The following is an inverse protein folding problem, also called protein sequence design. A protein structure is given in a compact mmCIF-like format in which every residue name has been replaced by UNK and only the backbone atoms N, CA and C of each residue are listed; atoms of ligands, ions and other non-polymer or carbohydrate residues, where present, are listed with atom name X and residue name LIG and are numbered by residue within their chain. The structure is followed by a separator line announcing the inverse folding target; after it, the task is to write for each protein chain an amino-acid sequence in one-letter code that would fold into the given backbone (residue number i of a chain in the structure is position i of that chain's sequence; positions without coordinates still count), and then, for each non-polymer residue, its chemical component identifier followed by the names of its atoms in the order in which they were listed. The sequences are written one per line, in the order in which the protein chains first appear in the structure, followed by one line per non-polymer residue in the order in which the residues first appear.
data_IF_619028883964
#
_entry.id   IF_619028883964
#
_cell.length_a   1.000
_cell.length_b   1.000
_cell.length_c   1.000
_cell.angle_alpha   90.00
_cell.angle_beta   90.00
_cell.angle_gamma   90.00
#
_symmetry.space_group_name_H-M   'P 1'
#
loop_
_entity.id
_entity.type
_entity.pdbx_description
1 polymer ?
#
# COMPACT_ATOMS: atom_id res chain seq x y z
N UNK A 1 29.91 -9.99 2.56
CA UNK A 1 30.05 -8.41 2.37
C UNK A 1 30.48 -7.42 2.93
N UNK A 2 31.34 -6.63 2.80
CA UNK A 2 31.81 -5.78 3.76
C UNK A 2 31.15 -4.92 3.96
N UNK A 3 30.45 -4.75 5.45
CA UNK A 3 29.56 -3.47 6.14
C UNK A 3 29.24 -2.53 5.68
N UNK A 4 30.68 -1.51 5.01
CA UNK A 4 30.41 -0.47 3.92
C UNK A 4 29.02 -0.70 2.20
N UNK A 5 29.40 -1.41 1.65
CA UNK A 5 28.46 -2.00 1.03
C UNK A 5 26.60 -2.59 1.28
N UNK A 6 26.62 -2.60 2.05
CA UNK A 6 25.14 -3.27 2.99
C UNK A 6 24.82 -1.70 3.20
N UNK A 7 25.31 -1.10 4.14
CA UNK A 7 24.94 0.72 4.17
C UNK A 7 24.65 1.61 2.83
N UNK A 8 25.83 1.35 1.92
CA UNK A 8 25.36 2.32 1.17
C UNK A 8 24.17 1.56 0.09
N UNK A 9 23.83 0.25 -0.26
CA UNK A 9 22.83 0.18 -0.71
C UNK A 9 21.91 0.31 0.16
N UNK A 10 21.35 0.22 1.50
CA UNK A 10 20.34 0.78 1.84
C UNK A 10 20.16 2.03 1.66
N UNK A 11 21.22 3.07 2.07
CA UNK A 11 21.11 4.49 2.04
C UNK A 11 20.82 5.05 0.50
N UNK A 12 21.12 4.27 -0.70
CA UNK A 12 21.05 4.46 -1.92
C UNK A 12 18.92 3.93 -2.01
N UNK A 13 18.63 3.18 -1.72
CA UNK A 13 17.15 2.47 -1.66
C UNK A 13 16.40 3.35 -0.95
N UNK A 14 16.75 3.82 0.05
CA UNK A 14 16.23 4.71 0.98
C UNK A 14 16.05 6.02 0.38
N UNK A 15 17.21 6.62 -0.43
CA UNK A 15 17.12 7.89 -1.16
C UNK A 15 15.97 7.55 -2.11
N UNK A 16 15.92 6.91 -3.46
CA UNK A 16 15.29 6.32 -4.29
C UNK A 16 13.94 6.15 -3.82
N UNK A 17 13.59 6.01 -2.71
CA UNK A 17 12.51 5.91 -2.17
C UNK A 17 11.25 6.80 -1.85
N UNK A 18 12.51 7.72 -1.22
CA UNK A 18 12.14 9.41 -0.56
C UNK A 18 11.84 9.77 -2.19
N UNK A 19 12.59 9.85 -3.02
CA UNK A 19 12.76 10.58 -4.79
C UNK A 19 10.99 10.06 -4.76
N UNK A 20 10.88 8.94 -5.34
CA UNK A 20 9.63 8.74 -5.31
C UNK A 20 8.17 9.39 -4.82
N UNK A 21 8.58 8.83 -2.92
CA UNK A 21 7.13 9.58 -2.99
C UNK A 21 7.20 11.31 -3.23
N UNK A 22 8.41 11.89 -3.79
CA UNK A 22 8.17 13.30 -4.33
C UNK A 22 7.42 13.47 -5.34
N UNK A 23 7.77 12.63 -6.18
CA UNK A 23 7.54 12.89 -7.55
C UNK A 23 6.04 12.13 -7.29
N UNK A 24 5.15 11.52 -6.05
CA UNK A 24 4.07 10.84 -6.38
C UNK A 24 3.35 11.72 -5.71
N UNK A 25 3.95 12.67 -4.89
CA UNK A 25 3.11 13.91 -4.47
C UNK A 25 3.48 14.91 -5.56
N UNK A 26 4.34 15.51 -5.96
CA UNK A 26 3.72 16.37 -7.58
C UNK A 26 2.76 15.97 -8.26
N UNK A 27 3.00 14.27 -8.73
CA UNK A 27 1.67 14.25 -9.43
C UNK A 27 0.34 14.57 -8.60
N UNK A 28 -0.16 14.12 -7.58
CA UNK A 28 -1.19 14.52 -6.90
C UNK A 28 -1.55 15.98 -6.89
N UNK A 29 -0.45 16.71 -6.54
CA UNK A 29 -0.31 18.31 -7.22
C UNK A 29 -1.08 18.60 -8.27
N UNK A 30 -0.79 18.18 -9.26
CA UNK A 30 -1.03 18.93 -10.67
C UNK A 30 -2.17 17.87 -10.93
N UNK A 31 -2.69 16.77 -10.02
CA UNK A 31 -4.32 16.01 -10.73
C UNK A 31 -5.10 16.98 -10.28
N UNK A 32 -4.93 17.30 -8.38
CA UNK A 32 -5.51 18.34 -7.99
C UNK A 32 -6.17 19.74 -8.57
N UNK A 33 -5.22 20.00 -9.23
CA UNK A 33 -5.28 20.99 -9.69
C UNK A 33 -5.41 21.10 -11.33
N UNK A 34 -5.49 19.91 -12.00
CA UNK A 34 -6.63 19.79 -13.19
C UNK A 34 -8.13 19.43 -13.15
N UNK A 35 -8.46 18.68 -11.85
CA UNK A 35 -9.07 17.47 -11.83
C UNK A 35 -10.31 18.32 -10.56
N UNK A 36 -9.54 19.22 -9.75
CA UNK A 36 -10.24 19.16 -8.29
C UNK A 36 -10.50 18.28 -7.45
N UNK A 37 -11.49 18.20 -6.59
CA UNK A 37 -12.15 16.88 -6.32
C UNK A 37 -13.64 16.68 -6.44
N UNK A 38 -13.31 16.45 -8.31
CA UNK A 38 -14.68 15.77 -8.96
C UNK A 38 -14.56 14.61 -9.29
N UNK A 39 -15.82 14.14 -10.37
CA UNK A 39 -15.93 13.16 -10.77
C UNK A 39 -14.95 12.27 -11.11
N UNK A 40 -14.55 12.96 -12.36
CA UNK A 40 -12.83 11.92 -12.62
C UNK A 40 -12.30 11.47 -11.55
N UNK A 41 -11.57 12.53 -10.76
CA UNK A 41 -10.51 12.40 -9.99
C UNK A 41 -10.84 11.33 -8.81
N UNK A 42 -12.11 11.20 -8.82
CA UNK A 42 -13.11 10.18 -7.71
C UNK A 42 -12.96 8.57 -8.20
N UNK A 43 -12.94 8.57 -10.05
CA UNK A 43 -13.04 7.61 -10.93
C UNK A 43 -11.84 6.91 -10.61
N UNK A 44 -10.89 7.90 -10.77
CA UNK A 44 -9.20 7.66 -11.15
C UNK A 44 -8.73 6.64 -9.49
N UNK A 45 -9.13 7.97 -8.47
CA UNK A 45 -8.93 7.11 -6.64
C UNK A 45 -9.62 6.10 -6.55
N UNK A 46 -10.37 5.04 -6.98
CA UNK A 46 -11.59 4.51 -6.44
C UNK A 46 -11.10 3.27 -7.81
N UNK A 47 -11.24 3.17 -8.67
CA UNK A 47 -11.10 2.89 -9.61
C UNK A 47 -9.43 2.18 -9.64
N UNK A 48 -8.63 2.96 -9.63
CA UNK A 48 -7.09 2.17 -9.40
C UNK A 48 -6.70 1.99 -8.71
N UNK A 49 -7.37 1.88 -7.45
CA UNK A 49 -6.83 0.85 -6.09
C UNK A 49 -7.36 -0.87 -6.52
N UNK A 50 -8.19 -1.08 -7.74
CA UNK A 50 -8.58 -2.44 -8.16
C UNK A 50 -6.69 -3.58 -8.52
N UNK A 51 -6.57 -2.50 -9.31
CA UNK A 51 -5.02 -3.39 -10.05
C UNK A 51 -4.16 -3.07 -8.82
N UNK A 52 -4.27 -1.69 -8.23
CA UNK A 52 -3.32 -1.72 -7.40
C UNK A 52 -3.13 -2.86 -5.83
N UNK A 53 -4.21 -3.13 -5.27
CA UNK A 53 -4.62 -4.16 -4.61
C UNK A 53 -4.26 -5.47 -4.88
N UNK A 54 -4.68 -6.33 -6.43
CA UNK A 54 -4.55 -6.90 -6.81
C UNK A 54 -2.53 -7.11 -7.17
N UNK A 55 -2.23 -5.70 -7.48
CA UNK A 55 -0.69 -5.86 -7.67
C UNK A 55 0.20 -6.37 -5.79
N UNK A 56 -0.67 -5.86 -5.22
CA UNK A 56 0.25 -6.17 -3.68
C UNK A 56 0.06 -7.44 -3.82
N UNK A 57 -1.11 -8.51 -4.20
CA UNK A 57 -1.16 -9.82 -4.12
C UNK A 57 0.11 -10.58 -5.17
N UNK A 58 -0.17 -10.34 -6.24
CA UNK A 58 0.72 -10.52 -7.11
C UNK A 58 2.47 -10.51 -7.53
N UNK A 59 2.55 -9.18 -7.38
CA UNK A 59 3.77 -8.44 -7.47
C UNK A 59 4.52 -7.77 -6.28
N UNK A 60 4.70 -7.03 -5.36
CA UNK A 60 4.96 -6.93 -4.30
C UNK A 60 4.56 -7.39 -2.89
N UNK A 61 6.31 -7.33 -2.47
CA UNK A 61 6.24 -7.96 -0.92
C UNK A 61 5.97 -9.80 -0.98
N UNK A 62 4.64 -10.31 -1.01
CA UNK A 62 4.60 -11.94 -1.37
C UNK A 62 5.50 -12.81 -2.05
N UNK A 63 5.47 -12.02 -3.57
CA UNK A 63 6.39 -13.04 -4.19
C UNK A 63 7.67 -12.71 -4.13
N UNK A 64 8.24 -11.53 -4.14
CA UNK A 64 9.41 -11.22 -3.62
C UNK A 64 9.78 -12.35 -2.27
N UNK A 65 9.08 -12.28 -1.63
CA UNK A 65 9.96 -12.91 -0.14
C UNK A 65 9.76 -14.03 -0.26
N UNK A 66 9.05 -14.99 -1.20
CA UNK A 66 8.77 -16.51 -1.70
C UNK A 66 9.70 -16.51 -2.65
N UNK A 67 10.02 -15.85 -3.83
CA UNK A 67 10.74 -16.19 -4.91
C UNK A 67 12.07 -15.94 -4.15
N UNK A 68 12.88 -15.34 -3.68
CA UNK A 68 14.11 -14.97 -3.50
C UNK A 68 14.78 -16.75 -2.65
N UNK A 69 13.95 -17.07 -1.30
CA UNK A 69 14.66 -18.16 -0.91
C UNK A 69 14.26 -19.00 -1.79
N UNK A 70 13.66 -19.36 -2.85
CA UNK A 70 13.31 -20.81 -3.74
C UNK A 70 14.53 -20.80 -4.49
N UNK A 71 15.01 -19.71 -5.20
CA UNK A 71 15.75 -19.41 -6.10
C UNK A 71 17.21 -19.97 -5.30
N UNK A 72 17.43 -19.75 -4.51
CA UNK A 72 18.63 -20.46 -3.66
C UNK A 72 18.50 -21.35 -3.06
N UNK A 73 17.33 -22.09 -2.82
CA UNK A 73 17.37 -23.77 -3.13
C UNK A 73 17.19 -24.32 -4.47
N UNK A 74 16.87 -24.02 -5.67
CA UNK A 74 17.09 -24.24 -6.90
C UNK A 74 17.98 -24.82 -7.05
N UNK A 75 19.00 -23.95 -6.67
CA UNK A 75 20.63 -23.77 -7.04
C UNK A 75 20.73 -23.87 -8.34
N UNK A 76 21.49 -25.37 -9.16
CA UNK A 76 21.45 -25.53 -10.62
C UNK A 76 20.08 -25.31 -11.85
N UNK A 77 19.32 -25.57 -10.71
CA UNK A 77 17.86 -25.75 -11.81
C UNK A 77 16.96 -24.14 -11.40
N UNK A 78 17.87 -23.35 -11.16
CA UNK A 78 17.48 -21.96 -10.84
C UNK A 78 16.35 -21.46 -12.25
N UNK A 79 17.26 -21.22 -13.29
CA UNK A 79 16.74 -21.06 -14.39
C UNK A 79 15.48 -21.61 -14.78
N UNK A 80 15.58 -23.03 -14.65
CA UNK A 80 14.06 -23.81 -15.25
C UNK A 80 13.13 -23.44 -14.03
N UNK A 81 13.17 -23.97 -12.89
CA UNK A 81 12.49 -22.86 -11.63
C UNK A 81 11.75 -21.73 -11.97
N UNK A 82 12.38 -20.42 -11.98
CA UNK A 82 12.24 -19.04 -12.49
C UNK A 82 11.54 -19.06 -13.94
N UNK A 83 11.74 -19.96 -15.01
CA UNK A 83 10.90 -20.54 -16.37
C UNK A 83 9.39 -20.99 -15.71
N UNK A 84 9.53 -21.78 -15.42
CA UNK A 84 7.88 -22.42 -14.65
C UNK A 84 7.08 -21.13 -13.55
N UNK A 85 7.68 -20.63 -12.70
CA UNK A 85 7.13 -19.40 -12.05
C UNK A 85 6.70 -18.64 -13.36
N UNK A 86 7.49 -17.89 -13.83
CA UNK A 86 7.04 -17.14 -14.82
C UNK A 86 6.09 -17.42 -15.62
N UNK A 87 5.68 -18.49 -16.49
CA UNK A 87 4.73 -19.81 -17.20
C UNK A 87 3.43 -19.55 -16.45
N UNK A 88 3.60 -19.98 -15.22
CA UNK A 88 1.96 -20.16 -14.23
C UNK A 88 2.17 -18.21 -13.62
N UNK A 89 2.60 -17.38 -13.76
CA UNK A 89 2.40 -16.47 -13.10
C UNK A 89 1.65 -15.93 -14.45
N UNK A 90 2.58 -15.47 -15.68
CA UNK A 90 1.88 -15.18 -16.85
C UNK A 90 0.36 -15.56 -17.13
N UNK A 91 0.78 -17.17 -17.53
CA UNK A 91 -0.48 -17.53 -18.01
C UNK A 91 -2.01 -16.72 -17.24
N UNK A 92 -1.53 -17.03 -15.44
CA UNK A 92 -2.87 -16.74 -14.42
C UNK A 92 -3.14 -15.51 -14.82
N UNK A 93 -2.24 -14.25 -14.73
CA UNK A 93 -2.70 -13.16 -15.30
C UNK A 93 -3.11 -12.77 -16.44
N UNK A 94 -2.98 -13.30 -17.66
CA UNK A 94 -3.80 -13.02 -18.94
C UNK A 94 -5.08 -13.83 -18.44
N UNK A 95 -5.47 -14.72 -18.24
CA UNK A 95 -6.44 -15.08 -17.39
C UNK A 95 -7.47 -14.38 -16.63
N UNK A 96 -6.79 -13.77 -15.62
CA UNK A 96 -7.92 -12.75 -15.02
C UNK A 96 -7.65 -11.45 -15.63
N UNK A 97 -6.34 -11.01 -16.35
CA UNK A 97 -7.06 -10.26 -17.18
C UNK A 97 -8.12 -10.39 -18.04
N UNK A 98 -8.37 -11.22 -18.71
CA UNK A 98 -9.25 -11.44 -19.84
C UNK A 98 -10.75 -11.37 -19.24
N UNK A 99 -10.71 -11.95 -17.79
CA UNK A 99 -12.36 -12.43 -17.33
C UNK A 99 -12.39 -10.95 -16.93
N UNK A 100 -11.94 -9.83 -16.48
CA UNK A 100 -12.00 -8.65 -16.04
C UNK A 100 -12.83 -8.00 -17.13
N UNK A 101 -11.36 -7.92 -18.35
CA UNK A 101 -11.93 -7.45 -19.89
C UNK A 101 -13.35 -7.59 -20.28
N UNK A 102 -14.20 -9.01 -19.90
CA UNK A 102 -15.10 -9.76 -20.52
C UNK A 102 -15.78 -8.93 -19.29
N UNK A 103 -15.61 -8.84 -18.11
CA UNK A 103 -17.04 -9.00 -17.21
C UNK A 103 -16.52 -7.33 -15.92
N UNK A 104 -16.60 -6.40 -16.80
CA UNK A 104 -15.75 -5.11 -16.09
C UNK A 104 -16.83 -4.79 -15.47
N UNK A 105 -18.33 -4.52 -15.38
CA UNK A 105 -19.39 -4.08 -14.95
C UNK A 105 -19.45 -4.76 -13.46
N UNK A 106 -19.29 -5.81 -13.52
CA UNK A 106 -19.25 -6.75 -12.49
C UNK A 106 -17.97 -6.74 -11.40
N UNK A 107 -17.13 -6.35 -11.97
CA UNK A 107 -16.41 -6.01 -10.64
C UNK A 107 -16.33 -4.30 -10.17
N UNK A 108 -16.59 -3.52 -11.08
CA UNK A 108 -17.08 -2.29 -10.64
C UNK A 108 -17.93 -1.87 -9.67
N UNK A 109 -19.16 -3.25 -10.08
CA UNK A 109 -20.14 -3.23 -8.96
C UNK A 109 -19.66 -3.39 -7.58
N UNK A 110 -18.57 -4.68 -7.80
CA UNK A 110 -17.97 -4.90 -6.02
C UNK A 110 -17.72 -4.52 -5.24
N UNK A 111 -16.38 -3.44 -6.26
CA UNK A 111 -15.31 -2.57 -5.69
C UNK A 111 -16.05 -1.09 -5.58
N UNK A 112 -17.18 -0.63 -6.09
CA UNK A 112 -17.60 0.33 -6.10
C UNK A 112 -19.24 0.43 -6.95
N UNK A 113 -19.50 -0.21 -5.74
CA UNK A 113 -21.33 -0.34 -5.64
C UNK A 113 -22.20 0.84 -5.32
N UNK A 114 -21.86 1.91 -5.11
CA UNK A 114 -22.11 2.85 -5.07
C UNK A 114 -21.99 4.08 -6.52
N UNK A 115 -21.20 3.79 -7.32
CA UNK A 115 -21.52 4.40 -8.72
C UNK A 115 -22.15 4.06 -9.38
N UNK A 116 -22.83 2.66 -9.07
CA UNK A 116 -24.30 2.25 -9.90
C UNK A 116 -25.37 3.35 -9.66
N UNK A 117 -25.45 4.08 -8.46
CA UNK A 117 -26.40 5.37 -8.20
C UNK A 117 -26.78 6.25 -9.65
N UNK A 118 -25.21 6.15 -10.07
CA UNK A 118 -25.54 7.44 -11.39
C UNK A 118 -24.68 6.08 -12.82
N UNK A 119 -25.74 6.33 -13.92
CA UNK A 119 -25.05 5.30 -14.95
C UNK A 119 -24.12 6.41 -15.56
N UNK A 120 -23.93 7.12 -16.05
CA UNK A 120 -22.89 7.89 -16.29
C UNK A 120 -21.34 7.64 -15.26
N UNK A 121 -21.30 8.30 -14.29
CA UNK A 121 -20.33 7.84 -13.60
C UNK A 121 -20.23 6.24 -13.63
N UNK A 122 -21.05 5.08 -13.42
CA UNK A 122 -20.99 3.78 -13.76
C UNK A 122 -19.74 3.30 -15.01
N UNK A 123 -20.48 4.24 -15.84
CA UNK A 123 -19.96 3.67 -17.13
C UNK A 123 -18.67 4.27 -17.40
N UNK A 124 -18.35 5.20 -17.03
CA UNK A 124 -17.14 6.65 -16.91
C UNK A 124 -15.71 5.06 -16.36
N UNK A 125 -16.59 4.56 -15.36
CA UNK A 125 -15.69 3.81 -14.50
C UNK A 125 -15.25 2.32 -14.80
N UNK A 126 -16.25 1.89 -15.63
CA UNK A 126 -16.11 0.92 -16.24
C UNK A 126 -15.16 0.93 -17.37
N UNK A 127 -15.22 1.90 -17.90
CA UNK A 127 -14.78 2.43 -19.11
C UNK A 127 -13.08 2.43 -18.95
N UNK A 128 -13.12 3.06 -17.65
CA UNK A 128 -11.51 3.35 -16.90
C UNK A 128 -10.93 1.96 -16.35
N UNK A 129 -12.00 1.20 -15.83
CA UNK A 129 -11.28 -0.23 -15.34
C UNK A 129 -10.52 -0.87 -16.56
N UNK A 130 -11.59 -1.19 -17.69
CA UNK A 130 -11.06 -1.97 -19.02
C UNK A 130 -9.55 -0.96 -19.34
N UNK A 131 -9.32 0.44 -19.36
CA UNK A 131 -8.23 0.59 -19.72
C UNK A 131 -7.00 0.31 -19.23
N UNK A 132 -7.21 0.59 -17.57
CA UNK A 132 -6.15 0.55 -16.72
C UNK A 132 -5.68 -1.31 -16.12
N UNK A 133 -6.63 -1.66 -16.79
CA UNK A 133 -6.69 -2.94 -15.69
C UNK A 133 -5.64 -4.01 -16.62
N UNK A 134 -5.42 -4.29 -17.78
CA UNK A 134 -4.10 -4.23 -17.84
C UNK A 134 -2.46 -4.44 -17.78
N UNK A 135 -2.57 -2.85 -16.63
CA UNK A 135 -1.14 -2.68 -16.17
C UNK A 135 -1.38 -3.65 -15.21
N UNK A 136 -2.03 -4.58 -14.74
CA UNK A 136 -1.54 -5.52 -13.77
C UNK A 136 -0.75 -6.88 -13.96
N UNK A 137 -0.99 -6.93 -15.35
CA UNK A 137 0.13 -7.98 -16.09
C UNK A 137 1.27 -7.48 -15.91
N UNK A 138 1.25 -6.30 -16.61
CA UNK A 138 2.82 -5.04 -16.51
C UNK A 138 3.38 -5.32 -15.26
N UNK A 139 2.90 -4.74 -14.09
CA UNK A 139 3.78 -4.71 -13.10
C UNK A 139 4.25 -5.56 -12.49
N UNK A 140 2.79 -7.19 -12.41
CA UNK A 140 3.23 -7.94 -11.92
C UNK A 140 4.67 -8.83 -12.54
N UNK A 141 4.58 -8.67 -13.46
CA UNK A 141 5.91 -8.79 -14.48
C UNK A 141 7.26 -8.05 -13.68
N UNK A 142 7.10 -7.21 -13.47
CA UNK A 142 8.16 -6.06 -13.53
C UNK A 142 8.65 -6.71 -11.69
N UNK A 143 7.59 -6.88 -11.16
CA UNK A 143 7.64 -7.79 -9.47
C UNK A 143 8.86 -8.81 -9.80
N UNK A 144 8.13 -9.27 -10.90
CA UNK A 144 9.22 -11.05 -10.74
C UNK A 144 10.45 -10.60 -11.21
N UNK A 145 10.83 -9.68 -11.86
CA UNK A 145 11.69 -9.47 -12.19
C UNK A 145 13.06 -8.18 -11.31
N UNK A 146 11.91 -7.98 -10.51
CA UNK A 146 12.21 -6.88 -9.19
C UNK A 146 12.96 -8.11 -8.44
N UNK A 147 11.75 -8.70 -8.02
CA UNK A 147 12.47 -10.40 -7.31
C UNK A 147 13.93 -11.23 -7.13
N UNK A 148 13.89 -11.16 -8.99
CA UNK A 148 15.23 -12.08 -9.28
C UNK A 148 16.11 -10.85 -9.09
N UNK A 149 16.22 -9.85 -9.28
CA UNK A 149 16.97 -8.41 -8.95
C UNK A 149 17.38 -8.41 -7.62
N UNK A 150 16.35 -8.49 -6.65
CA UNK A 150 16.96 -8.36 -5.26
C UNK A 150 17.61 -9.64 -4.84
N UNK A 151 17.38 -10.49 -5.36
CA UNK A 151 17.77 -12.06 -5.33
C UNK A 151 19.55 -12.24 -5.67
N UNK A 152 19.78 -11.16 -6.53
CA UNK A 152 21.17 -10.41 -7.14
C UNK A 152 21.61 -9.61 -6.72
N UNK A 153 20.93 -8.77 -5.48
CA UNK A 153 21.50 -7.71 -4.58
C UNK A 153 21.30 -6.40 -5.40
N UNK A 154 20.73 -6.20 -6.54
CA UNK A 154 20.54 -5.34 -7.23
C UNK A 154 19.07 -4.65 -6.72
N UNK A 155 19.00 -3.98 -6.08
CA UNK A 155 17.74 -3.12 -5.32
C UNK A 155 17.56 -1.72 -5.29
N UNK A 156 18.31 -1.08 -5.85
CA UNK A 156 18.26 0.17 -6.83
C UNK A 156 17.55 0.57 -7.93
N UNK A 157 17.00 -0.70 -9.10
CA UNK A 157 16.46 -0.33 -10.16
C UNK A 157 14.92 -0.66 -9.22
N UNK A 158 14.43 -1.45 -8.65
CA UNK A 158 13.68 -1.55 -7.60
C UNK A 158 12.61 -0.52 -7.22
N UNK A 159 13.55 -0.13 -6.78
CA UNK A 159 13.62 1.46 -5.58
C UNK A 159 13.07 2.62 -6.59
N UNK A 160 13.71 2.17 -7.72
CA UNK A 160 13.67 3.69 -9.07
C UNK A 160 12.19 3.16 -9.77
N UNK A 161 11.99 2.00 -10.00
CA UNK A 161 10.30 1.65 -10.85
C UNK A 161 8.95 2.67 -10.73
N UNK A 162 9.10 2.86 -9.16
CA UNK A 162 8.05 3.78 -8.98
C UNK A 162 7.92 5.24 -8.88
N UNK A 163 9.41 5.77 -9.46
CA UNK A 163 9.18 6.66 -10.45
C UNK A 163 8.95 6.97 -11.70
N UNK A 164 9.30 5.90 -12.37
CA UNK A 164 8.69 6.17 -13.30
C UNK A 164 7.43 6.29 -13.96
N UNK A 165 6.74 5.36 -13.14
CA UNK A 165 5.03 5.99 -12.88
C UNK A 165 4.75 6.66 -12.45
N UNK A 166 5.10 7.89 -11.30
CA UNK A 166 4.98 9.24 -11.37
C UNK A 166 5.02 10.46 -12.35
N UNK A 167 6.41 9.95 -12.99
CA UNK A 167 7.03 10.69 -14.27
C UNK A 167 6.27 10.59 -15.32
N UNK A 168 5.74 9.39 -15.52
CA UNK A 168 4.52 9.11 -16.83
C UNK A 168 3.11 9.98 -16.84
N UNK A 169 2.68 9.24 -15.55
CA UNK A 169 1.56 10.58 -15.67
C UNK A 169 1.56 11.77 -15.19
N UNK A 170 2.96 12.31 -14.57
CA UNK A 170 3.03 13.99 -14.35
C UNK A 170 3.34 14.47 -16.14
N UNK A 171 3.91 13.79 -16.65
CA UNK A 171 4.27 14.49 -18.56
C UNK A 171 3.25 14.35 -18.98
N UNK A 172 2.16 13.29 -19.23
CA UNK A 172 0.94 13.07 -19.73
C UNK A 172 -0.44 14.12 -19.17
N UNK A 173 -0.13 14.53 -18.17
CA UNK A 173 -0.84 15.76 -17.61
C UNK A 173 -0.76 16.95 -17.80
N UNK A 174 1.02 16.99 -17.70
CA UNK A 174 1.38 18.58 -18.57
C UNK A 174 1.63 18.69 -20.10
N UNK A 175 1.08 17.28 -21.02
CA UNK A 175 1.06 17.86 -22.37
C UNK A 175 -0.08 17.82 -22.58
N UNK A 176 -1.15 17.35 -22.31
CA UNK A 176 -2.77 17.65 -22.09
C UNK A 176 -2.98 18.79 -21.70
N UNK A 177 -4.09 19.42 -22.79
CA UNK A 177 -4.84 20.65 -22.39
C UNK A 177 -5.82 20.42 -21.33
N UNK A 178 -6.49 19.00 -21.57
CA UNK A 178 -7.47 18.69 -20.61
C UNK A 178 -7.09 17.00 -20.01
N UNK A 179 -7.41 16.92 -18.61
CA UNK A 179 -7.32 15.25 -17.98
C UNK A 179 -8.00 14.78 -17.56
N UNK A 180 -8.32 14.17 -18.74
CA UNK A 180 -9.61 12.57 -18.93
C UNK A 180 -8.55 11.58 -18.46
N UNK A 181 -10.07 10.70 -17.92
CA UNK A 181 -9.81 9.08 -17.86
C UNK A 181 -9.02 8.54 -18.66
N UNK A 182 -9.32 8.65 -20.05
CA UNK A 182 -8.56 8.29 -21.00
C UNK A 182 -6.85 8.45 -21.13
N UNK A 183 -6.60 10.03 -20.72
CA UNK A 183 -5.29 10.38 -21.00
C UNK A 183 -4.71 9.73 -19.29
N UNK A 184 -5.04 9.91 -18.08
CA UNK A 184 -4.45 8.76 -17.26
C UNK A 184 -4.27 7.48 -17.75
N UNK A 185 -5.70 6.60 -18.31
CA UNK A 185 -5.43 5.39 -18.39
C UNK A 185 -4.40 5.10 -19.34
N UNK A 186 -4.66 5.72 -20.37
CA UNK A 186 -3.15 5.65 -21.21
C UNK A 186 -1.63 6.06 -20.47
N UNK A 187 -1.76 6.98 -19.37
CA UNK A 187 -0.46 7.14 -18.60
C UNK A 187 0.09 6.19 -18.18
N UNK A 188 -1.13 5.46 -17.73
CA UNK A 188 -0.92 4.30 -16.98
C UNK A 188 0.19 3.13 -17.26
N UNK A 189 -0.89 3.02 -18.76
CA UNK A 189 -0.35 2.00 -19.39
C UNK A 189 1.11 2.20 -20.20
N UNK A 190 1.24 3.08 -20.30
CA UNK A 190 2.39 3.51 -21.00
C UNK A 190 3.40 3.52 -19.55
N UNK A 191 3.19 3.71 -18.95
CA UNK A 191 4.56 3.74 -17.58
C UNK A 191 4.47 2.17 -17.38
N UNK A 192 3.63 1.33 -17.33
CA UNK A 192 3.94 0.54 -17.31
C UNK A 192 4.75 -0.59 -17.96
N UNK A 193 4.40 0.19 -19.31
CA UNK A 193 5.55 -0.90 -20.11
C UNK A 193 6.83 -0.22 -20.02
N UNK A 194 7.37 1.14 -19.40
CA UNK A 194 8.70 1.85 -19.71
C UNK A 194 9.02 1.20 -18.39
N UNK A 195 8.38 0.57 -17.64
CA UNK A 195 8.87 -0.09 -15.86
C UNK A 195 8.95 -1.49 -16.58
N UNK A 196 8.21 -1.90 -17.39
CA UNK A 196 9.04 -3.91 -17.76
C UNK A 196 9.84 -2.98 -18.42
N UNK A 197 10.07 -2.64 -19.56
CA UNK A 197 11.41 -2.19 -20.25
C UNK A 197 12.68 -2.36 -19.85
N UNK A 198 12.74 -1.41 -18.83
CA UNK A 198 14.01 -0.89 -17.73
C UNK A 198 13.97 -2.45 -16.95
N UNK A 199 13.23 -3.12 -16.38
CA UNK A 199 13.51 -4.15 -15.50
C UNK A 199 13.76 -5.65 -16.40
N UNK A 200 12.81 -5.72 -17.43
CA UNK A 200 13.32 -6.87 -18.29
C UNK A 200 14.52 -6.46 -18.91
N UNK A 201 15.25 -5.30 -19.45
CA UNK A 201 16.39 -4.53 -19.78
C UNK A 201 17.71 -5.08 -18.41
N UNK A 202 17.23 -4.72 -17.69
CA UNK A 202 18.46 -5.01 -16.27
C UNK A 202 18.73 -6.34 -16.11
N UNK A 203 17.51 -7.53 -15.98
CA UNK A 203 17.38 -9.00 -15.73
C UNK A 203 18.07 -9.28 -16.69
N UNK A 204 18.07 -8.95 -18.29
CA UNK A 204 18.60 -9.65 -19.37
C UNK A 204 20.19 -9.51 -19.16
N UNK A 205 20.27 -8.16 -18.78
CA UNK A 205 21.66 -7.80 -17.79
C UNK A 205 22.43 -8.97 -16.96
N UNK A 206 21.99 -9.66 -16.00
CA UNK A 206 22.27 -10.39 -14.96
C UNK A 206 22.20 -11.90 -15.57
N UNK A 207 21.96 -12.29 -16.95
CA UNK A 207 22.29 -13.09 -17.50
C UNK A 207 20.98 -14.28 -17.41
N UNK A 208 19.40 -13.30 -17.02
CA UNK A 208 18.62 -14.27 -17.39
C UNK A 208 16.80 -13.26 -17.94
N UNK A 209 16.65 -14.19 -19.07
CA UNK A 209 15.86 -13.77 -19.54
C UNK A 209 14.82 -15.03 -19.66
N UNK A 210 12.97 -14.97 -19.29
CA UNK A 210 11.84 -15.82 -18.99
C UNK A 210 11.88 -16.90 -20.25
N UNK A 211 11.46 -17.82 -20.13
CA UNK A 211 11.27 -18.54 -21.03
C UNK A 211 9.78 -19.09 -20.90
N UNK A 212 8.98 -19.72 -21.73
CA UNK A 212 7.72 -20.22 -20.86
C UNK A 212 8.39 -21.97 -20.98
N UNK A 213 7.96 -22.83 -19.44
CA UNK A 213 8.20 -24.15 -19.60
C UNK A 213 7.15 -24.74 -19.05
N UNK A 214 6.64 -25.76 -19.63
CA UNK A 214 5.41 -26.23 -18.77
C UNK A 214 5.99 -27.92 -18.83
N UNK A 215 7.29 -27.97 -18.51
CA UNK A 215 7.45 -29.17 -17.71
C UNK A 215 7.86 -29.27 -16.07
N UNK A 216 6.39 -28.86 -15.86
CA UNK A 216 6.43 -28.05 -14.05
C UNK A 216 7.23 -29.77 -13.34
N UNK A 217 8.42 -29.24 -12.35
CA UNK A 217 8.81 -30.02 -11.24
C UNK A 217 8.17 -29.32 -10.49
N UNK A 218 7.31 -30.32 -9.75
CA UNK A 218 6.10 -30.25 -8.73
C UNK A 218 6.91 -30.23 -7.09
N UNK A 219 8.16 -30.92 -7.00
CA UNK A 219 8.74 -30.60 -5.73
C UNK A 219 9.37 -29.41 -5.40
N UNK A 220 9.78 -28.44 -6.33
CA UNK A 220 10.08 -26.81 -6.60
C UNK A 220 9.06 -26.08 -6.31
N UNK A 221 8.08 -26.29 -7.05
CA UNK A 221 6.68 -25.54 -7.21
C UNK A 221 5.95 -25.80 -5.96
N UNK A 222 5.82 -27.04 -5.33
CA UNK A 222 5.20 -27.29 -4.19
C UNK A 222 5.99 -26.24 -3.38
N UNK A 223 7.36 -26.03 -2.54
CA UNK A 223 8.07 -25.54 -1.78
C UNK A 223 7.63 -23.79 -1.71
N UNK A 224 8.06 -23.82 -3.17
CA UNK A 224 7.23 -21.80 -3.71
C UNK A 224 5.82 -21.70 -2.82
N UNK A 225 4.80 -22.63 -3.47
CA UNK A 225 3.59 -22.12 -3.45
C UNK A 225 3.31 -22.24 -1.90
N UNK A 226 4.07 -23.19 -0.96
CA UNK A 226 3.91 -23.36 0.30
C UNK A 226 4.46 -22.05 1.28
N UNK A 227 5.12 -21.26 0.72
CA UNK A 227 5.33 -20.06 1.47
C UNK A 227 4.36 -18.85 0.83
N UNK A 228 4.25 -19.09 -0.84
CA UNK A 228 3.29 -17.87 -1.13
C UNK A 228 2.13 -17.56 -0.70
N UNK A 229 1.41 -18.93 -0.71
CA UNK A 229 0.17 -18.83 -0.04
C UNK A 229 0.24 -18.04 0.88
N UNK A 230 0.74 -18.50 2.10
CA UNK A 230 0.64 -17.96 3.65
C UNK A 230 1.12 -15.85 3.02
N UNK A 231 1.97 -15.98 2.49
CA UNK A 231 2.62 -14.45 2.42
C UNK A 231 1.39 -13.71 1.73
N UNK A 232 0.58 -14.06 0.81
CA UNK A 232 -0.47 -13.76 -0.26
C UNK A 232 -1.86 -13.41 0.83
N UNK A 233 -1.95 -14.25 1.55
CA UNK A 233 -2.89 -14.20 2.74
C UNK A 233 -2.54 -12.93 3.51
N UNK A 234 -1.23 -13.04 4.42
CA UNK A 234 -1.13 -11.97 5.91
C UNK A 234 -0.88 -10.81 4.67
N UNK A 235 -0.50 -10.32 3.60
CA UNK A 235 -0.78 -9.25 2.80
C UNK A 235 -2.28 -8.61 2.13
N UNK A 236 -2.83 -9.83 2.33
CA UNK A 236 -4.19 -9.73 2.02
C UNK A 236 -5.11 -9.03 2.78
N UNK A 237 -4.97 -9.16 4.66
CA UNK A 237 -5.76 -8.48 4.97
C UNK A 237 -5.33 -7.30 5.20
N UNK A 238 -4.38 -6.53 5.03
CA UNK A 238 -4.27 -5.23 4.84
C UNK A 238 -4.77 -4.43 4.17
N UNK A 239 -4.62 -5.21 2.52
CA UNK A 239 -5.65 -4.89 1.55
C UNK A 239 -7.06 -4.56 1.64
N UNK A 240 -7.59 -5.92 2.37
CA UNK A 240 -9.05 -5.78 2.62
C UNK A 240 -9.37 -4.23 3.24
N UNK A 241 -8.96 -4.08 4.23
CA UNK A 241 -9.33 -2.99 4.51
C UNK A 241 -9.05 -1.55 4.08
N UNK A 242 -8.08 -1.54 2.52
CA UNK A 242 -8.30 -0.50 1.86
C UNK A 242 -9.31 -0.59 0.99
N UNK A 243 -9.49 -1.86 0.53
CA UNK A 243 -10.77 -2.25 -0.26
C UNK A 243 -12.40 -1.74 0.31
N UNK A 244 -12.29 -1.79 1.70
CA UNK A 244 -13.42 -2.02 2.60
C UNK A 244 -13.97 -0.16 2.50
N UNK A 245 -13.01 0.09 2.77
CA UNK A 245 -12.74 1.97 2.53
C UNK A 245 -13.49 2.18 1.26
N UNK A 246 -12.87 1.80 0.26
CA UNK A 246 -12.75 2.07 -0.83
C UNK A 246 -14.38 2.05 -1.39
N UNK A 247 -14.91 1.01 -0.99
CA UNK A 247 -16.35 0.37 -1.52
C UNK A 247 -17.38 1.28 -0.78
N UNK A 248 -17.06 1.45 0.27
CA UNK A 248 -17.43 2.48 1.22
C UNK A 248 -17.40 4.01 0.67
N UNK A 249 -16.57 4.36 0.19
CA UNK A 249 -16.26 5.50 -0.35
C UNK A 249 -16.95 5.96 -1.63
N UNK A 250 -17.43 4.67 -2.21
CA UNK A 250 -18.14 4.87 -3.60
C UNK A 250 -19.44 5.16 -3.65
N UNK A 251 -19.95 5.41 -2.46
CA UNK A 251 -21.32 5.33 -1.75
C UNK A 251 -21.49 6.94 -1.57
N UNK A 252 -20.81 7.46 -1.45
CA UNK A 252 -20.43 8.67 -0.78
C UNK A 252 -20.78 9.74 -1.79
N UNK A 253 -21.09 11.27 -1.61
CA UNK A 253 -20.95 12.41 -2.24
C UNK A 253 -19.61 12.52 -3.31
N UNK A 254 -19.84 13.03 -4.19
CA UNK A 254 -18.57 13.29 -5.57
C UNK A 254 -17.86 14.26 -4.69
N UNK A 255 -16.52 14.11 -4.94
CA UNK A 255 -15.26 14.51 -4.00
C UNK A 255 -14.91 13.92 -3.21
N UNK A 256 -15.81 13.00 -2.30
CA UNK A 256 -15.33 12.41 -1.23
C UNK A 256 -14.68 11.28 -0.99
N UNK A 257 -14.49 10.63 -1.78
CA UNK A 257 -13.07 9.64 -2.59
C UNK A 257 -11.64 10.78 -2.77
N UNK A 258 -11.91 11.63 -3.63
CA UNK A 258 -10.46 12.35 -3.29
C UNK A 258 -10.16 13.47 -2.28
N UNK A 259 -10.89 13.68 -1.09
CA UNK A 259 -11.01 14.25 0.08
C UNK A 259 -10.64 13.19 1.09
N UNK A 260 -11.08 12.25 0.93
CA UNK A 260 -9.88 11.16 1.91
C UNK A 260 -9.19 10.91 1.22
N UNK A 261 -9.07 10.46 0.22
CA UNK A 261 -7.40 9.58 -0.75
C UNK A 261 -6.36 11.14 0.13
N UNK A 262 -7.02 12.10 -0.21
CA UNK A 262 -5.66 13.70 -0.01
C UNK A 262 -5.33 13.56 1.32
N UNK A 263 -6.32 13.24 1.89
CA UNK A 263 -6.21 13.49 3.59
C UNK A 263 -5.09 12.05 4.17
N UNK A 264 -5.73 10.71 3.83
CA UNK A 264 -4.71 9.84 3.81
C UNK A 264 -3.55 9.84 3.69
N UNK A 265 -3.29 10.44 2.42
CA UNK A 265 -1.78 10.94 2.32
C UNK A 265 -1.08 11.83 3.18
N UNK A 266 -1.55 12.65 3.84
CA UNK A 266 -0.90 13.37 4.63
C UNK A 266 -0.87 12.37 6.24
N UNK A 267 -1.55 11.58 6.59
CA UNK A 267 -1.88 11.19 7.54
C UNK A 267 -0.45 9.72 7.30
N UNK A 268 -0.34 9.27 6.05
CA UNK A 268 0.36 8.17 5.97
C UNK A 268 2.44 9.16 5.90
N UNK A 269 2.20 10.59 5.75
CA UNK A 269 3.93 10.65 6.01
C UNK A 269 4.51 10.71 6.93
N UNK A 270 3.50 11.62 7.95
CA UNK A 270 4.78 10.90 9.62
C UNK A 270 4.78 9.06 10.00
N UNK A 271 3.53 8.67 9.83
CA UNK A 271 3.26 7.13 9.82
C UNK A 271 4.84 6.91 8.78
N UNK A 272 4.83 7.08 7.44
CA UNK A 272 6.22 6.54 7.34
C UNK A 272 7.76 7.24 7.88
N UNK A 273 8.03 8.02 7.95
CA UNK A 273 8.46 8.87 8.82
C UNK A 273 9.29 8.49 10.16
N UNK A 274 8.17 8.36 10.76
CA UNK A 274 8.54 7.91 12.20
C UNK A 274 8.25 6.53 12.80
N UNK A 275 6.98 5.91 12.37
CA UNK A 275 6.59 4.68 12.52
C UNK A 275 7.58 4.07 11.88
N UNK A 276 7.62 3.72 10.29
CA UNK A 276 9.20 2.81 10.11
C UNK A 276 10.34 2.76 10.80
N UNK A 277 10.80 4.08 11.25
CA UNK A 277 12.42 4.53 11.43
C UNK A 277 12.07 3.44 12.92
N UNK A 278 11.31 4.31 13.48
CA UNK A 278 10.97 3.87 15.26
C UNK A 278 11.17 2.24 15.46
N UNK A 279 9.70 1.38 14.20
CA UNK A 279 9.84 0.04 14.47
C UNK A 279 11.24 -1.06 13.86
N UNK A 280 11.99 -0.25 12.87
CA UNK A 280 13.67 -0.74 12.43
C UNK A 280 14.27 -0.90 13.68
N UNK A 281 14.47 0.34 14.46
CA UNK A 281 15.52 0.35 15.67
C UNK A 281 15.00 -0.08 16.40
N UNK A 282 13.26 -0.60 17.08
CA UNK A 282 12.86 -1.01 18.17
C UNK A 282 13.26 -2.92 17.74
N UNK A 283 13.19 -3.55 16.40
CA UNK A 283 12.33 -4.92 16.79
C UNK A 283 14.13 -5.68 16.83
N UNK A 284 15.76 -5.11 16.54
CA UNK A 284 16.61 -5.58 17.02
C UNK A 284 16.78 -5.86 18.48
N UNK A 285 16.49 -4.50 19.21
CA UNK A 285 16.88 -4.17 20.65
C UNK A 285 15.87 -5.17 21.19
N UNK A 286 14.60 -4.82 21.18
CA UNK A 286 13.60 -6.12 21.62
C UNK A 286 13.99 -7.39 21.32
N UNK A 287 14.42 -7.65 20.38
CA UNK A 287 15.21 -9.34 20.12
C UNK A 287 16.14 -10.11 20.81
N UNK A 288 16.92 -9.05 21.12
CA UNK A 288 18.11 -9.04 21.62
C UNK A 288 17.94 -9.38 23.24
N UNK A 289 16.74 -8.50 23.80
CA UNK A 289 16.17 -8.47 25.10
C UNK A 289 15.48 -9.42 25.30
N UNK A 290 14.40 -10.07 24.85
CA UNK A 290 13.79 -11.04 24.62
C UNK A 290 14.81 -12.22 24.84
N UNK A 291 15.84 -12.74 24.02
CA UNK A 291 16.40 -13.53 23.66
C UNK A 291 17.33 -13.95 25.23
N UNK A 292 17.92 -12.91 25.71
CA UNK A 292 18.83 -12.59 27.20
C UNK A 292 18.04 -12.90 28.31
N UNK A 293 16.38 -13.07 28.00
CA UNK A 293 15.85 -12.91 29.39
C UNK A 293 15.83 -11.57 29.87
N UNK A 294 16.32 -10.57 29.46
CA UNK A 294 16.44 -9.14 30.45
C UNK A 294 15.46 -8.51 30.71
N UNK A 295 14.29 -9.11 31.78
CA UNK A 295 12.65 -8.35 32.10
C UNK A 295 13.01 -7.07 32.07
N UNK A 296 14.29 -6.51 32.71
CA UNK A 296 14.55 -4.72 33.31
C UNK A 296 14.38 -4.14 32.29
N UNK A 297 15.42 -4.82 31.18
CA UNK A 297 16.00 -3.67 30.50
C UNK A 297 14.54 -3.62 29.55
N UNK A 298 14.21 -4.69 29.33
CA UNK A 298 12.83 -5.34 27.90
C UNK A 298 11.63 -3.94 28.12
N UNK A 299 11.15 -4.32 29.70
CA UNK A 299 10.27 -3.46 30.27
C UNK A 299 10.54 -1.77 30.09
N UNK A 300 12.05 -1.46 30.38
CA UNK A 300 12.70 0.15 30.40
C UNK A 300 12.03 0.76 28.66
N UNK A 301 13.07 -0.21 27.66
CA UNK A 301 13.03 0.13 26.55
C UNK A 301 11.31 -0.42 25.97
N UNK A 302 10.61 -0.87 26.00
CA UNK A 302 9.04 -0.87 25.58
C UNK A 302 8.55 0.42 26.39
N UNK A 303 8.74 0.65 27.75
CA UNK A 303 7.60 2.26 28.35
C UNK A 303 8.40 3.33 27.60
N UNK A 304 9.46 3.46 26.95
CA UNK A 304 10.40 4.24 26.46
C UNK A 304 9.78 4.25 24.86
N UNK A 305 10.08 3.68 24.13
CA UNK A 305 9.18 3.34 23.14
C UNK A 305 8.27 3.57 22.70
N UNK A 306 7.17 2.98 23.62
CA UNK A 306 5.78 3.12 23.56
C UNK A 306 5.43 4.71 24.17
N UNK A 307 5.94 5.07 24.90
CA UNK A 307 5.58 6.85 25.40
C UNK A 307 6.63 8.04 24.45
N UNK A 308 7.37 7.40 23.53
CA UNK A 308 7.89 8.48 22.13
C UNK A 308 7.20 8.55 21.19
N UNK A 309 6.77 7.27 20.67
CA UNK A 309 5.51 7.06 19.69
C UNK A 309 4.00 7.70 19.93
N UNK A 310 3.81 7.54 21.18
CA UNK A 310 2.17 7.90 21.61
C UNK A 310 3.07 9.75 21.67
N UNK A 311 3.67 9.94 22.06
CA UNK A 311 4.15 11.69 22.14
C UNK A 311 4.22 12.21 20.61
N UNK A 312 4.93 11.29 19.95
CA UNK A 312 4.87 11.90 18.49
C UNK A 312 3.89 11.99 17.57
N UNK A 313 3.54 10.67 18.16
CA UNK A 313 1.57 10.81 17.30
C UNK A 313 0.63 12.07 17.99
N UNK A 314 0.43 11.94 19.12
CA UNK A 314 0.16 13.60 20.02
C UNK A 314 0.13 14.60 19.38
N UNK A 315 1.30 14.93 19.35
CA UNK A 315 2.34 16.37 18.83
C UNK A 315 1.67 16.44 17.17
N UNK A 316 1.85 15.28 16.25
CA UNK A 316 1.45 15.34 14.82
C UNK A 316 -0.10 15.55 15.28
N UNK A 317 -1.07 14.67 15.45
CA UNK A 317 -1.90 15.03 16.07
C UNK A 317 -2.82 16.90 16.13
N UNK A 318 -1.57 17.09 17.04
CA UNK A 318 -2.10 18.50 17.64
C UNK A 318 -1.44 19.67 16.45
N UNK A 319 -0.79 19.32 15.90
CA UNK A 319 -0.35 20.08 14.19
C UNK A 319 -1.52 20.11 13.10
N UNK A 320 -2.43 18.84 12.78
CA UNK A 320 -3.27 18.91 11.79
C UNK A 320 -4.37 19.28 12.61
N UNK A 321 -4.40 18.96 14.07
CA UNK A 321 -6.07 19.85 14.30
C UNK A 321 -5.85 21.19 14.39
N UNK A 322 -4.86 21.95 14.40
CA UNK A 322 -4.34 23.77 14.43
C UNK A 322 -4.16 23.84 12.74
N UNK A 323 -3.22 23.76 11.85
CA UNK A 323 -3.17 23.74 11.03
C UNK A 323 -3.78 22.49 9.58
N UNK A 324 -4.66 22.17 9.62
CA UNK A 324 -5.03 21.44 8.87
C UNK A 324 -5.29 22.35 7.42
N UNK A 325 -6.32 23.40 7.82
CA UNK A 325 -6.75 24.04 6.79
C UNK A 325 -5.78 24.68 5.97
N UNK A 326 -4.45 25.41 6.62
CA UNK A 326 -3.49 25.72 6.34
C UNK A 326 -2.76 25.23 5.06
N UNK A 327 -2.01 23.91 5.80
CA UNK A 327 -1.65 22.92 5.17
C UNK A 327 -2.22 22.57 3.79
N UNK A 328 -3.34 21.73 3.84
CA UNK A 328 -4.54 22.03 2.86
C UNK A 328 -4.54 22.65 1.57
N UNK A 329 -4.75 23.66 2.40
CA UNK A 329 -4.67 25.23 1.57
C UNK A 329 -3.05 25.32 0.74
N UNK A 330 -2.61 25.17 1.54
CA UNK A 330 -1.06 25.95 0.82
C UNK A 330 -0.04 24.73 -0.44
N UNK A 331 -0.68 23.43 -0.08
CA UNK A 331 -0.53 22.26 -0.73
C UNK A 331 -1.29 21.83 -1.61
N UNK A 332 -2.63 22.43 -1.97
CA UNK A 332 -3.51 21.86 -3.11
C UNK A 332 -4.60 22.55 -3.52
N UNK A 333 -4.99 23.99 -2.75
CA UNK A 333 -5.72 25.04 -3.00
C UNK A 333 -5.32 25.85 -4.53
N UNK A 334 -5.46 25.15 -5.57
CA UNK A 334 -5.29 25.76 -6.72
C UNK A 334 -5.99 25.04 -8.02
N UNK A 335 -6.09 25.49 -9.15
CA UNK A 335 -6.87 25.27 -10.15
C UNK A 335 -8.12 24.97 -9.94
N UNK A 336 -8.76 24.08 -10.04
CA UNK A 336 -10.22 23.29 -9.90
C UNK A 336 -9.97 22.86 -8.64
N UNK A 337 -9.04 22.81 -7.79
CA UNK A 337 -9.25 22.35 -5.93
C UNK A 337 -9.28 23.52 -5.57
N UNK A 338 -10.96 24.23 -4.58
CA UNK A 338 -11.60 25.23 -4.46
C UNK A 338 -11.64 25.57 -2.60
N UNK A 339 -12.00 26.77 -2.70
CA UNK A 339 -12.15 26.36 -1.03
C UNK A 339 -13.06 25.74 -0.29
N UNK A 340 -14.14 25.06 -1.17
CA UNK A 340 -15.04 23.74 -0.44
C UNK A 340 -14.41 22.27 -0.28
N UNK A 341 -13.71 22.35 -1.37
CA UNK A 341 -12.38 20.79 -1.55
C UNK A 341 -11.49 21.46 -0.33
N UNK A 342 -10.73 22.07 0.52
CA UNK A 342 -9.83 22.89 1.34
C UNK A 342 -10.72 22.48 2.54
N UNK A 343 -11.66 22.83 2.62
CA UNK A 343 -12.98 22.50 4.23
C UNK A 343 -13.12 21.43 3.92
N UNK A 344 -13.63 20.15 3.41
CA UNK A 344 -14.37 18.83 3.23
C UNK A 344 -12.76 17.53 3.33
N UNK A 345 -11.90 18.36 2.56
CA UNK A 345 -10.39 17.94 2.91
C UNK A 345 -9.66 18.18 4.17
N UNK A 346 -10.12 19.26 4.90
CA UNK A 346 -9.37 19.05 6.21
C UNK A 346 -10.27 18.72 7.08
N UNK A 347 -11.85 18.52 7.20
CA UNK A 347 -12.25 18.06 7.71
C UNK A 347 -12.24 16.34 8.46
N UNK A 348 -11.86 15.77 7.00
CA UNK A 348 -11.54 14.23 6.92
C UNK A 348 -9.70 13.88 7.55
N UNK A 349 -8.98 15.25 7.26
CA UNK A 349 -7.51 15.03 7.80
C UNK A 349 -7.78 15.35 9.53
N UNK A 350 -8.73 16.28 9.41
CA UNK A 350 -9.07 16.20 11.51
C UNK A 350 -9.22 14.61 11.95
N UNK A 351 -10.61 14.20 11.36
CA UNK A 351 -10.92 13.11 11.62
C UNK A 351 -9.83 11.86 11.96
N UNK A 352 -9.09 11.54 10.38
CA UNK A 352 -8.11 10.85 10.29
C UNK A 352 -6.87 11.26 11.57
N UNK A 353 -6.84 12.67 12.13
CA UNK A 353 -5.40 12.80 12.88
C UNK A 353 -5.66 12.34 14.11
N UNK A 354 -7.08 12.04 14.86
CA UNK A 354 -7.42 11.31 16.12
C UNK A 354 -6.87 10.08 16.08
N UNK A 355 -6.32 9.26 14.88
CA UNK A 355 -5.79 8.10 14.69
C UNK A 355 -4.00 7.66 15.01
N UNK A 356 -3.39 8.93 14.82
CA UNK A 356 -2.01 9.22 14.89
C UNK A 356 -1.28 8.43 16.09
N UNK A 357 -1.98 8.92 17.34
CA UNK A 357 -0.90 8.32 18.48
C UNK A 357 -1.35 6.67 18.53
N UNK A 358 -2.23 6.26 18.17
CA UNK A 358 -2.53 4.85 18.10
C UNK A 358 -2.00 4.34 17.31
N UNK A 359 -2.05 4.99 15.44
CA UNK A 359 -1.30 3.87 14.61
C UNK A 359 0.27 3.79 14.72
N UNK A 360 1.00 4.67 14.81
CA UNK A 360 2.23 5.11 15.54
C UNK A 360 2.63 4.31 16.29
N UNK A 361 1.96 4.15 17.51
CA UNK A 361 2.22 2.94 18.98
C UNK A 361 1.85 1.92 18.47
N UNK A 362 0.83 1.40 17.53
CA UNK A 362 0.91 -0.03 17.09
C UNK A 362 1.92 -0.54 16.15
N UNK A 363 2.28 0.60 15.32
CA UNK A 363 3.64 -0.01 14.74
C UNK A 363 4.75 -0.54 15.29
N UNK A 364 5.14 0.27 16.97
CA UNK A 364 5.78 -0.29 17.66
C UNK A 364 5.73 -1.26 18.44
N UNK A 365 4.42 -1.22 18.71
CA UNK A 365 3.59 -3.13 19.41
C UNK A 365 3.79 -3.97 18.28
N UNK A 366 3.62 -4.19 16.94
CA UNK A 366 4.01 -5.06 16.29
C UNK A 366 5.50 -5.31 15.74
N UNK A 367 6.01 -4.28 15.81
CA UNK A 367 7.43 -4.60 16.48
C UNK A 367 7.87 -5.62 17.74
N UNK A 368 7.30 -5.34 18.61
CA UNK A 368 7.38 -6.26 20.06
C UNK A 368 6.82 -7.76 20.00
N UNK A 369 5.89 -8.02 18.90
CA UNK A 369 4.92 -9.06 19.07
C UNK A 369 5.92 -9.59 17.62
N UNK A 370 6.30 -9.10 17.06
CA UNK A 370 7.81 -9.80 15.80
C UNK A 370 8.89 -10.24 16.63
N UNK A 371 9.53 -9.53 17.39
CA UNK A 371 10.68 -9.66 18.29
C UNK A 371 10.10 -10.86 18.90
N UNK A 372 8.92 -11.36 19.88
CA UNK A 372 8.29 -12.15 21.00
C UNK A 372 8.46 -13.60 20.22
N UNK A 373 8.04 -13.72 18.53
CA UNK A 373 7.42 -14.69 17.69
C UNK A 373 6.41 -14.71 18.00
N UNK A 374 5.21 -13.92 17.92
CA UNK A 374 3.68 -13.69 18.30
C UNK A 374 3.20 -13.29 17.45
N UNK A 375 3.37 -13.55 16.38
CA UNK A 375 2.94 -13.16 14.99
C UNK A 375 1.34 -13.37 14.87
N UNK A 376 1.36 -14.35 15.81
CA UNK A 376 -0.65 -14.72 15.19
C UNK A 376 -1.14 -13.47 15.81
N UNK A 377 -0.58 -12.76 16.70
CA UNK A 377 -1.61 -11.97 17.48
C UNK A 377 -1.74 -10.93 16.68
N UNK A 378 -0.51 -10.22 15.98
CA UNK A 378 -0.43 -9.38 14.30
C UNK A 378 -1.77 -9.50 13.17
N UNK A 379 -1.98 -10.83 13.24
CA UNK A 379 -2.93 -11.72 12.06
C UNK A 379 -4.47 -11.07 12.98
N UNK A 380 -4.57 -11.36 14.26
CA UNK A 380 -5.74 -11.74 14.35
C UNK A 380 -6.15 -9.81 14.83
N UNK A 381 -5.26 -9.03 15.08
CA UNK A 381 -5.53 -7.75 15.34
C UNK A 381 -6.13 -7.12 13.64
N UNK A 382 -5.13 -7.55 13.12
CA UNK A 382 -5.16 -6.99 11.31
C UNK A 382 -7.08 -7.34 10.84
N UNK A 383 -7.47 -9.09 11.69
CA UNK A 383 -8.94 -9.47 11.26
C UNK A 383 -9.58 -8.55 11.70
N UNK A 384 -9.84 -8.42 13.25
CA UNK A 384 -10.29 -7.53 14.02
C UNK A 384 -10.86 -6.35 13.78
N UNK A 385 -9.45 -5.54 13.69
CA UNK A 385 -9.32 -4.76 12.74
C UNK A 385 -10.63 -4.08 11.66
N UNK A 386 -10.40 -5.47 10.62
CA UNK A 386 -11.44 -5.16 9.41
C UNK A 386 -12.62 -4.97 9.61
N UNK A 387 -13.25 -6.42 10.83
CA UNK A 387 -14.43 -6.25 10.95
C UNK A 387 -15.04 -4.91 12.07
N UNK A 388 -14.35 -4.45 12.39
CA UNK A 388 -14.44 -3.02 13.34
C UNK A 388 -14.50 -2.25 12.51
N UNK A 389 -13.58 -1.58 11.57
CA UNK A 389 -13.76 -1.04 10.62
C UNK A 389 -14.99 -1.17 9.66
N UNK A 390 -14.88 -2.34 9.18
CA UNK A 390 -16.48 -2.42 8.33
C UNK A 390 -18.10 -2.13 9.34
N UNK A 391 -17.85 -2.76 10.30
CA UNK A 391 -19.05 -2.10 11.22
C UNK A 391 -19.16 -0.76 11.19
N UNK A 392 -18.14 0.03 11.93
CA UNK A 392 -18.28 1.29 12.13
C UNK A 392 -18.07 1.97 10.85
N UNK A 393 -18.10 1.59 9.63
CA UNK A 393 -18.13 2.53 8.19
C UNK A 393 -19.65 2.29 7.95
N UNK A 394 -20.24 1.03 7.92
CA UNK A 394 -21.75 1.12 7.74
C UNK A 394 -22.56 1.52 8.90
N UNK A 395 -22.26 2.16 10.04
CA UNK A 395 -23.13 2.84 11.29
C UNK A 395 -22.78 4.32 11.17
N UNK A 396 -21.34 4.63 10.76
CA UNK A 396 -21.24 6.46 10.32
C UNK A 396 -21.85 6.70 9.01
N UNK A 397 -21.93 6.25 8.42
CA UNK A 397 -22.19 6.38 6.73
C UNK A 397 -23.71 6.40 6.31
N UNK A 398 -24.34 5.06 6.65
CA UNK A 398 -25.73 4.80 6.42
C UNK A 398 -27.02 5.02 7.38
N UNK A 399 -26.59 4.99 8.70
CA UNK A 399 -26.73 5.28 9.91
C UNK A 399 -26.74 6.69 10.79
N UNK A 400 -25.55 7.15 10.89
CA UNK A 400 -25.46 8.77 11.06
C UNK A 400 -25.30 9.42 10.12
N UNK A 401 -25.04 9.11 8.93
CA UNK A 401 -25.10 10.23 7.76
C UNK A 401 -23.75 11.53 8.02
N UNK A 402 -22.88 10.81 8.63
CA UNK A 402 -21.37 11.24 8.64
C UNK A 402 -20.84 11.50 7.27
N UNK A 403 -20.95 11.25 6.35
CA UNK A 403 -20.73 11.25 4.91
C UNK A 403 -19.12 10.53 5.09
N UNK A 404 -18.10 11.31 4.28
CA UNK A 404 -16.45 11.48 4.58
C UNK A 404 -15.88 11.36 5.28
N UNK A 405 -16.08 11.99 6.81
CA UNK A 405 -15.89 12.47 7.36
C UNK A 405 -16.23 11.41 8.64
N UNK A 406 -16.89 10.61 8.85
CA UNK A 406 -17.86 9.63 8.91
C UNK A 406 -16.73 8.11 8.92
N UNK A 407 -16.43 8.06 7.25
CA UNK A 407 -15.63 7.17 7.19
C UNK A 407 -13.99 7.11 7.42
N UNK A 408 -13.67 8.27 7.80
CA UNK A 408 -12.35 8.75 8.42
C UNK A 408 -12.46 8.55 9.87
N UNK A 409 -13.69 9.22 10.78
CA UNK A 409 -13.70 8.50 12.24
C UNK A 409 -13.90 7.15 12.38
N UNK A 410 -13.97 6.17 11.24
CA UNK A 410 -14.45 4.74 11.31
C UNK A 410 -12.80 4.31 11.68
N UNK A 411 -12.70 4.60 10.81
CA UNK A 411 -10.33 3.92 10.41
C UNK A 411 -9.91 4.47 12.06
N UNK A 412 -10.14 5.78 12.69
CA UNK A 412 -10.05 5.72 13.56
C UNK A 412 -10.19 5.42 15.13
N UNK A 413 -11.08 4.90 15.08
CA UNK A 413 -11.97 4.44 16.11
C UNK A 413 -11.61 2.50 16.08
N UNK A 414 -11.70 2.04 14.74
CA UNK A 414 -10.80 1.25 14.67
C UNK A 414 -9.15 0.59 15.20
N UNK A 415 -8.68 1.88 14.80
CA UNK A 415 -7.46 1.97 15.37
C UNK A 415 -7.74 2.24 16.99
N UNK A 416 -8.18 3.22 17.51
CA UNK A 416 -8.12 3.33 18.74
C UNK A 416 -8.14 1.34 19.54
N UNK A 417 -9.20 1.14 19.22
CA UNK A 417 -9.79 -0.40 19.45
C UNK A 417 -8.71 -1.31 19.55
N UNK A 418 -8.25 -1.47 18.14
CA UNK A 418 -6.99 -2.17 17.67
C UNK A 418 -5.93 -1.72 19.16
N UNK A 419 -5.60 -0.38 18.82
CA UNK A 419 -4.46 0.21 19.81
C UNK A 419 -5.15 -0.87 21.61
N UNK A 420 -5.85 -0.28 21.71
CA UNK A 420 -6.51 -1.23 22.61
C UNK A 420 -6.20 -2.57 23.86
N UNK A 421 -6.54 -3.42 22.25
CA UNK A 421 -6.46 -5.33 22.36
C UNK A 421 -4.85 -5.22 22.23
N UNK A 422 -4.25 -4.37 21.50
CA UNK A 422 -2.25 -4.88 21.90
C UNK A 422 -1.90 -4.53 22.95
N UNK A 423 -2.65 -3.85 23.80
CA UNK A 423 -2.03 -3.36 24.96
C UNK A 423 -2.61 -4.61 25.80
N UNK A 424 -3.55 -5.13 25.69
CA UNK A 424 -4.02 -6.11 26.32
C UNK A 424 -3.15 -7.39 26.50
N UNK A 425 -3.07 -8.12 24.85
CA UNK A 425 -1.96 -8.71 24.57
C UNK A 425 -0.69 -8.76 25.01
N UNK A 426 -0.21 -7.79 25.10
CA UNK A 426 1.31 -7.62 25.75
C UNK A 426 0.76 -7.60 27.36
N UNK A 427 0.28 -7.15 28.00
CA UNK A 427 0.50 -7.40 29.44
C UNK A 427 0.51 -9.08 29.35
N UNK A 428 -0.15 -9.54 28.88
CA UNK A 428 -0.72 -11.05 28.67
C UNK A 428 0.85 -11.63 28.73
N UNK A 429 1.70 -11.30 27.36
CA UNK A 429 2.92 -11.71 27.72
C UNK A 429 3.66 -11.37 28.29
N UNK A 430 3.57 -10.01 29.06
CA UNK A 430 4.85 -10.01 30.24
C UNK A 430 4.55 -11.03 31.21
N UNK A 431 2.98 -10.80 31.54
CA UNK A 431 3.10 -12.34 32.96
C UNK A 431 3.48 -13.69 32.60
N UNK A 432 3.17 -13.71 31.33
CA UNK A 432 4.27 -14.95 30.63
C UNK A 432 5.83 -15.23 30.67
N UNK A 433 6.46 -13.47 30.88
CA UNK A 433 7.57 -13.63 30.42
C UNK A 433 8.55 -13.87 32.26
N UNK A 434 7.64 -13.40 33.24
CA UNK A 434 7.79 -12.80 34.42
C UNK A 434 7.69 -14.43 35.03
#
# INVERSE_FOLDING_TARGET
MKISNFWKSSASFSLLTLVSRVFGYVRDLIFTNYLGAGSIHDIFVVIFKIPNVFRSFFGEGALSQSLTPSIIEARAKTNKFLNQVFTILFISLVLFVFVVEIFPQFFVNIFAPGFSANDQKFDEAVGFLRLVFPYILLISIVAFFGAIQNSKKHFNVVAATPILFNISLIVFAVLNNQLTLQVIGISILCAGIIQLMLNAFVTMRLSYFPKFDFNFDKKLLSSFFSRLLPAVFAAGIYQLNVLVDTIFASFLSTGSPTWLYLSDRLIQFPMGLFGVAIALVALPDMTELYIKKDSKNFNKTFLRGSLSTLLLGLATMIFYLFFSVEIISLLFKRGEFQEFDVAMTSASLVAYAYALPFLLNSKFFNSIFFATSKTKFVLLLGIVSLFINLLLNYLFIFIFGMGHVGLALATTCAALIVWLLSIIFLIYLRKSLA
#
